data_IF_536446835393
#
_entry.id   IF_536446835393
#
_cell.length_a   1.000
_cell.length_b   1.000
_cell.length_c   1.000
_cell.angle_alpha   90.00
_cell.angle_beta   90.00
_cell.angle_gamma   90.00
#
_symmetry.space_group_name_H-M   'P 1'
#
loop_
_entity.id
_entity.type
_entity.pdbx_description
1 polymer ?
#
# COMPACT_ATOMS: atom_id res chain seq x y z
N UNK A 1 14.02 40.10 -60.94
CA UNK A 1 14.68 40.00 -59.53
C UNK A 1 13.58 39.02 -58.67
N UNK A 2 13.44 38.15 -58.14
CA UNK A 2 12.74 36.93 -57.32
C UNK A 2 13.09 37.09 -55.88
N UNK A 3 12.44 37.74 -54.90
CA UNK A 3 12.27 37.82 -53.22
C UNK A 3 11.71 36.71 -52.94
N UNK A 4 12.39 35.51 -52.23
CA UNK A 4 12.13 34.60 -51.52
C UNK A 4 12.10 35.19 -50.23
N UNK A 5 10.96 34.62 -49.79
CA UNK A 5 10.59 35.18 -47.89
C UNK A 5 10.54 33.78 -47.14
N UNK A 6 11.40 33.37 -46.37
CA UNK A 6 11.86 32.21 -45.68
C UNK A 6 10.04 31.98 -44.82
N UNK A 7 9.83 30.66 -44.95
CA UNK A 7 8.50 30.97 -44.12
C UNK A 7 9.06 30.12 -42.29
N UNK A 8 8.93 30.78 -41.51
CA UNK A 8 9.46 31.24 -40.23
C UNK A 8 8.04 29.53 -39.33
N UNK A 9 8.54 28.35 -39.55
CA UNK A 9 7.81 27.51 -38.78
C UNK A 9 8.18 27.77 -37.32
N UNK A 10 6.70 28.48 -36.81
CA UNK A 10 7.19 27.81 -35.52
C UNK A 10 6.50 26.63 -34.42
N UNK A 11 7.59 25.90 -34.02
CA UNK A 11 7.02 24.99 -33.39
C UNK A 11 6.36 24.86 -32.25
N UNK A 12 5.05 25.20 -31.56
CA UNK A 12 4.58 25.64 -30.36
C UNK A 12 4.90 24.33 -29.62
N UNK A 13 5.81 23.82 -28.99
CA UNK A 13 5.66 22.87 -27.99
C UNK A 13 4.60 22.96 -27.20
N UNK A 14 3.66 22.53 -26.88
CA UNK A 14 2.80 22.42 -26.00
C UNK A 14 3.41 21.21 -24.58
N UNK A 15 4.12 22.01 -23.81
CA UNK A 15 4.53 21.49 -22.29
C UNK A 15 3.01 21.22 -21.80
N UNK A 16 2.61 20.22 -21.95
CA UNK A 16 1.47 19.61 -21.01
C UNK A 16 2.04 19.30 -19.58
N UNK A 17 1.81 20.21 -18.72
CA UNK A 17 2.14 20.56 -17.28
C UNK A 17 0.96 19.29 -16.74
N UNK A 18 1.78 18.14 -16.61
CA UNK A 18 0.93 16.54 -15.84
C UNK A 18 0.84 17.25 -14.27
N UNK A 19 -0.02 18.36 -13.77
CA UNK A 19 -0.49 18.27 -12.60
C UNK A 19 -1.07 16.88 -11.62
N UNK A 20 -0.13 16.65 -11.13
CA UNK A 20 -0.50 15.20 -10.09
C UNK A 20 -1.34 16.10 -9.29
N UNK A 21 -2.79 15.74 -9.44
CA UNK A 21 -3.64 16.50 -8.24
C UNK A 21 -3.52 15.69 -7.06
N UNK A 22 -3.10 16.16 -5.79
CA UNK A 22 -3.07 15.00 -5.03
C UNK A 22 -4.35 14.46 -4.47
N UNK A 23 -4.74 13.08 -4.51
CA UNK A 23 -5.95 12.53 -4.38
C UNK A 23 -6.30 13.12 -3.38
N UNK A 24 -7.06 13.82 -2.74
CA UNK A 24 -7.87 14.06 -1.55
C UNK A 24 -8.68 13.14 -0.51
N UNK A 25 -9.18 12.30 -1.01
CA UNK A 25 -9.60 10.82 -0.86
C UNK A 25 -8.97 9.39 -0.94
N UNK A 26 -7.57 9.52 -0.53
CA UNK A 26 -7.05 8.21 -1.26
C UNK A 26 -7.22 7.67 -2.46
N UNK A 27 -6.73 6.62 -2.69
CA UNK A 27 -6.91 5.15 -3.85
C UNK A 27 -7.74 4.69 -3.66
N UNK A 28 -8.79 4.22 -5.08
CA UNK A 28 -9.77 3.64 -5.37
C UNK A 28 -9.41 2.50 -5.85
N UNK A 29 -9.99 1.64 -5.82
CA UNK A 29 -10.13 0.38 -6.61
C UNK A 29 -9.97 0.54 -7.95
N UNK A 30 -9.02 0.20 -8.92
CA UNK A 30 -8.80 0.41 -10.04
C UNK A 30 -7.96 1.59 -10.22
N UNK A 31 -7.29 2.34 -9.23
CA UNK A 31 -6.11 3.30 -9.70
C UNK A 31 -5.16 3.03 -9.55
N UNK A 32 -3.84 3.61 -10.06
CA UNK A 32 -3.04 3.49 -10.28
C UNK A 32 -2.31 3.76 -9.06
N UNK A 33 -1.41 2.70 -7.93
CA UNK A 33 -0.71 3.44 -6.94
C UNK A 33 0.56 4.42 -7.51
N UNK A 34 1.06 4.75 -6.69
CA UNK A 34 2.28 5.36 -6.81
C UNK A 34 3.35 4.66 -6.46
N UNK A 35 4.65 4.31 -6.59
CA UNK A 35 5.53 3.97 -5.89
C UNK A 35 5.99 4.62 -4.98
N UNK A 36 6.42 4.24 -4.11
CA UNK A 36 7.38 4.80 -2.77
C UNK A 36 8.27 4.15 -2.32
N UNK A 37 9.30 5.31 -1.83
CA UNK A 37 10.36 4.25 -1.14
C UNK A 37 10.86 4.74 0.20
N UNK A 38 10.52 3.74 1.53
CA UNK A 38 10.41 3.98 2.67
C UNK A 38 11.79 3.13 3.46
N UNK A 39 11.82 3.19 4.36
CA UNK A 39 12.93 2.81 5.16
C UNK A 39 12.41 1.61 5.62
N UNK A 40 13.76 0.24 5.79
CA UNK A 40 12.53 -0.81 6.19
C UNK A 40 13.73 -0.91 7.83
N UNK A 41 12.74 -1.95 8.31
CA UNK A 41 13.45 -2.17 9.80
C UNK A 41 15.09 -2.80 9.53
N UNK A 42 15.70 -3.16 8.58
CA UNK A 42 17.08 -3.34 8.47
C UNK A 42 17.89 -2.39 8.16
N UNK A 43 17.12 -1.18 8.02
CA UNK A 43 17.76 0.16 7.69
C UNK A 43 18.08 0.32 6.10
N UNK A 44 17.82 -0.75 5.45
CA UNK A 44 17.48 -0.26 3.92
C UNK A 44 16.46 0.53 3.41
N UNK A 45 16.35 0.94 2.11
CA UNK A 45 15.22 1.99 1.71
C UNK A 45 14.59 0.83 0.42
N UNK A 46 13.47 0.36 1.04
CA UNK A 46 12.53 -0.39 -0.41
C UNK A 46 11.55 0.41 -0.71
N UNK A 47 11.11 -0.09 -2.48
CA UNK A 47 10.27 0.27 -3.15
C UNK A 47 9.29 -0.78 -3.60
N UNK A 48 8.46 -0.40 -3.90
CA UNK A 48 7.60 -1.42 -4.74
C UNK A 48 8.63 -1.81 -5.92
N UNK A 49 9.12 -1.13 -7.12
CA UNK A 49 9.65 -1.48 -8.38
C UNK A 49 11.03 -2.36 -7.85
N UNK A 50 11.39 -2.68 -6.50
CA UNK A 50 12.84 -3.41 -6.50
C UNK A 50 12.13 -4.61 -6.46
N UNK A 51 11.62 -5.19 -6.14
CA UNK A 51 11.02 -6.63 -6.74
C UNK A 51 10.12 -6.99 -8.23
N UNK A 52 11.39 -7.01 -9.08
CA UNK A 52 10.92 -6.81 -10.70
C UNK A 52 9.86 -8.41 -10.77
N UNK A 53 10.34 -9.48 -10.15
CA UNK A 53 9.55 -10.83 -9.93
C UNK A 53 8.12 -10.86 -9.82
N UNK A 54 7.78 -9.57 -9.09
CA UNK A 54 6.46 -9.00 -8.31
C UNK A 54 5.06 -9.26 -9.08
N UNK A 55 4.16 -9.70 -9.15
CA UNK A 55 2.88 -9.74 -9.57
C UNK A 55 2.02 -8.77 -9.30
N UNK A 56 2.41 -8.30 -8.05
CA UNK A 56 1.15 -7.17 -7.29
C UNK A 56 2.03 -7.53 -5.63
N UNK A 57 1.29 -6.65 -5.13
CA UNK A 57 1.62 -6.60 -3.76
C UNK A 57 0.39 -6.47 -2.43
N UNK A 58 0.38 -6.99 -1.26
CA UNK A 58 -0.32 -7.34 -0.17
C UNK A 58 0.22 -5.81 0.70
N UNK A 59 -0.09 -4.66 0.31
CA UNK A 59 0.52 -3.49 1.26
C UNK A 59 -0.28 -3.43 2.54
N UNK A 60 0.35 -3.63 3.56
CA UNK A 60 -0.90 -3.71 5.25
C UNK A 60 0.02 -2.20 5.77
N UNK A 61 -0.87 -0.98 6.11
CA UNK A 61 -1.04 0.19 6.87
C UNK A 61 -1.13 -0.58 8.31
N UNK A 62 -0.29 -0.82 9.26
CA UNK A 62 -0.15 -1.70 10.23
C UNK A 62 0.97 -0.71 11.45
N UNK A 63 0.71 -1.40 13.03
CA UNK A 63 1.52 -0.53 14.18
C UNK A 63 1.62 -1.54 14.98
N UNK A 64 2.79 -1.25 16.00
CA UNK A 64 2.90 -2.26 17.10
C UNK A 64 1.97 -2.16 18.42
N UNK A 65 1.09 -0.52 18.39
CA UNK A 65 0.71 -0.27 19.30
C UNK A 65 -0.64 -1.02 19.40
N UNK A 66 -1.43 -0.77 18.50
CA UNK A 66 -2.95 -1.17 18.35
C UNK A 66 -3.40 -2.31 18.80
N UNK A 67 -4.02 -2.59 19.60
CA UNK A 67 -4.84 -4.45 19.83
C UNK A 67 -5.30 -4.81 18.84
N UNK A 68 -5.72 -3.98 17.28
CA UNK A 68 -6.36 -4.71 16.63
C UNK A 68 -4.94 -4.91 15.54
N UNK A 69 -3.96 -4.35 15.20
CA UNK A 69 -3.15 -4.67 14.41
C UNK A 69 -2.15 -5.69 15.51
N UNK A 70 -1.84 -5.98 16.48
CA UNK A 70 -1.62 -6.69 17.88
C UNK A 70 -2.32 -8.36 17.39
N UNK A 71 -4.01 -8.39 17.20
CA UNK A 71 -4.59 -9.35 16.95
C UNK A 71 -4.62 -10.09 15.26
N UNK A 72 -4.46 -8.94 14.64
CA UNK A 72 -4.20 -9.21 12.83
C UNK A 72 -2.72 -9.90 12.81
N UNK A 73 -1.51 -9.83 13.19
CA UNK A 73 0.17 -10.16 13.37
C UNK A 73 0.51 -11.38 12.28
N UNK A 74 -0.40 -12.38 13.54
CA UNK A 74 -0.41 -13.79 12.80
C UNK A 74 -1.01 -13.87 11.05
N UNK A 75 -1.86 -13.04 11.29
CA UNK A 75 -2.82 -13.36 9.54
C UNK A 75 -2.29 -12.94 9.12
N UNK A 76 -1.13 -11.64 9.24
CA UNK A 76 -0.21 -11.29 8.22
C UNK A 76 0.66 -11.99 7.75
N UNK A 77 1.51 -11.99 8.77
CA UNK A 77 1.97 -13.17 8.53
C UNK A 77 1.96 -14.69 7.76
N UNK A 78 0.48 -14.68 7.76
CA UNK A 78 0.03 -16.25 7.08
C UNK A 78 -0.03 -15.36 5.48
N UNK A 79 -0.56 -14.56 5.41
CA UNK A 79 -0.93 -13.90 4.61
C UNK A 79 0.40 -13.74 3.16
N UNK A 80 1.61 -13.59 4.07
CA UNK A 80 2.79 -13.35 3.35
C UNK A 80 3.39 -14.85 2.82
N UNK A 81 3.23 -15.57 3.92
CA UNK A 81 3.82 -17.42 3.79
C UNK A 81 2.95 -17.70 2.36
N UNK A 82 1.40 -17.54 2.33
CA UNK A 82 0.86 -18.30 1.49
C UNK A 82 0.97 -17.12 -0.37
N UNK A 83 1.07 -16.04 -0.13
CA UNK A 83 0.97 -15.45 -1.18
C UNK A 83 2.24 -14.28 -1.86
N UNK A 84 3.33 -14.67 -1.04
CA UNK A 84 4.49 -14.13 -1.44
C UNK A 84 5.22 -15.24 -2.30
N UNK A 85 5.29 -16.83 -2.53
CA UNK A 85 5.49 -17.94 -3.47
C UNK A 85 4.78 -17.76 -4.71
N UNK A 86 3.31 -16.94 -4.68
CA UNK A 86 2.52 -16.76 -5.75
C UNK A 86 2.51 -15.33 -6.81
N UNK A 87 3.65 -14.57 -6.05
CA UNK A 87 4.32 -13.60 -6.40
C UNK A 87 3.83 -12.36 -6.12
N UNK A 88 3.01 -12.39 -4.73
CA UNK A 88 2.06 -10.92 -3.96
C UNK A 88 2.36 -11.05 -2.76
N UNK A 89 4.00 -11.10 -2.46
CA UNK A 89 4.47 -10.11 -1.19
C UNK A 89 3.87 -9.46 -0.23
N UNK A 90 4.08 -10.10 1.40
CA UNK A 90 3.78 -8.57 2.00
C UNK A 90 4.22 -7.25 2.06
N UNK A 91 4.20 -6.41 2.05
CA UNK A 91 4.64 -5.48 2.57
C UNK A 91 3.75 -4.26 3.59
N UNK A 92 4.50 -4.26 4.91
CA UNK A 92 3.54 -3.77 6.24
C UNK A 92 4.94 -2.09 6.27
N UNK A 93 3.73 -1.57 6.32
CA UNK A 93 3.95 0.15 6.82
C UNK A 93 3.44 0.80 8.21
N UNK A 94 4.42 1.32 8.87
CA UNK A 94 3.98 1.91 9.84
C UNK A 94 3.83 3.38 9.44
N UNK A 95 2.77 3.69 9.77
CA UNK A 95 2.07 5.30 9.17
C UNK A 95 2.27 5.70 10.83
N UNK A 96 2.46 5.72 12.30
CA UNK A 96 2.09 6.52 12.85
C UNK A 96 3.04 7.24 13.11
N UNK A 97 2.85 8.70 13.95
CA UNK A 97 3.72 9.48 14.07
C UNK A 97 4.52 8.78 15.64
N UNK A 98 6.19 8.63 15.37
CA UNK A 98 6.72 7.74 16.26
C UNK A 98 6.47 8.89 17.72
N UNK A 99 6.19 9.96 17.88
CA UNK A 99 6.42 10.66 19.09
C UNK A 99 4.76 10.33 20.12
N UNK A 100 3.95 9.61 19.08
CA UNK A 100 2.75 8.77 19.68
C UNK A 100 2.54 7.49 19.20
N UNK A 101 1.96 6.58 20.16
CA UNK A 101 1.95 6.09 21.61
C UNK A 101 3.56 5.53 21.87
N UNK A 102 3.72 5.01 22.88
CA UNK A 102 5.34 4.75 23.29
C UNK A 102 5.02 3.06 22.48
N UNK A 103 6.30 2.69 22.09
CA UNK A 103 6.34 1.44 20.88
C UNK A 103 5.79 1.43 19.93
N UNK A 104 5.91 2.43 19.31
CA UNK A 104 5.60 2.72 17.39
C UNK A 104 7.00 2.93 17.01
N UNK A 105 7.81 3.82 17.56
CA UNK A 105 9.22 4.35 17.29
C UNK A 105 10.16 3.00 16.61
N UNK A 106 10.80 4.09 15.63
CA UNK A 106 11.73 3.07 14.81
C UNK A 106 12.46 1.96 15.47
N UNK A 107 13.19 2.24 16.84
CA UNK A 107 13.81 0.93 17.40
C UNK A 107 12.77 0.14 17.71
N UNK A 108 11.13 0.26 18.07
CA UNK A 108 10.77 -0.37 18.26
C UNK A 108 10.09 -1.76 17.64
N UNK A 109 9.77 -1.22 16.45
CA UNK A 109 9.85 -1.74 14.65
C UNK A 109 11.23 -3.03 14.47
N UNK A 110 12.19 -2.41 14.90
CA UNK A 110 13.30 -3.27 14.75
C UNK A 110 13.17 -4.64 15.57
N UNK A 111 12.55 -4.68 16.51
CA UNK A 111 11.97 -5.64 16.95
C UNK A 111 11.37 -6.78 16.60
N UNK A 112 10.67 -6.28 15.85
CA UNK A 112 9.47 -7.43 15.00
C UNK A 112 10.67 -8.43 14.15
N UNK A 113 10.64 -9.47 14.03
CA UNK A 113 11.17 -10.79 13.60
C UNK A 113 10.37 -10.79 12.01
N UNK A 114 10.01 -10.07 11.41
CA UNK A 114 9.35 -10.59 9.93
C UNK A 114 9.91 -10.72 9.40
N UNK A 115 9.45 -11.69 8.01
CA UNK A 115 10.34 -12.72 6.80
C UNK A 115 9.67 -11.56 5.49
N UNK A 116 9.51 -9.95 5.95
CA UNK A 116 8.40 -9.32 5.00
C UNK A 116 9.23 -7.87 5.07
N UNK A 117 9.80 -7.00 4.47
CA UNK A 117 9.51 -5.61 4.47
C UNK A 117 8.66 -5.14 5.61
N UNK A 118 9.13 -4.36 6.89
CA UNK A 118 8.23 -3.70 7.79
C UNK A 118 9.00 -2.05 7.62
N UNK A 119 8.11 -1.36 6.93
CA UNK A 119 8.54 -0.21 6.37
C UNK A 119 8.28 1.17 7.34
N UNK A 120 8.89 2.59 7.59
CA UNK A 120 8.22 3.24 8.54
C UNK A 120 8.03 4.52 7.20
N UNK A 121 6.88 5.22 7.27
CA UNK A 121 6.11 6.01 6.66
C UNK A 121 6.02 7.57 7.94
N UNK A 122 7.77 7.75 8.08
CA UNK A 122 8.11 9.14 8.74
C UNK A 122 6.97 10.40 8.51
N UNK A 123 7.47 10.25 7.41
CA UNK A 123 6.64 11.63 6.31
C UNK A 123 4.73 11.48 6.21
N UNK A 124 4.59 10.00 6.37
CA UNK A 124 2.88 10.08 6.50
C UNK A 124 2.38 10.28 5.14
N UNK A 125 2.95 10.65 4.14
CA UNK A 125 3.07 11.07 2.48
C UNK A 125 2.28 9.52 1.85
N UNK A 126 2.82 8.36 2.44
CA UNK A 126 2.16 7.39 1.70
C UNK A 126 1.23 7.12 2.17
N UNK A 127 0.69 6.82 3.68
CA UNK A 127 -0.68 7.06 3.97
C UNK A 127 -1.43 7.49 3.94
N UNK A 128 -1.35 8.82 3.37
CA UNK A 128 -1.87 9.96 2.96
C UNK A 128 -2.40 9.63 1.40
N UNK A 129 -1.55 9.17 0.49
CA UNK A 129 -1.73 8.83 -1.17
C UNK A 129 -2.81 7.79 -1.22
N UNK A 130 -2.26 6.35 0.33
CA UNK A 130 -3.29 5.39 0.22
C UNK A 130 -4.63 5.49 0.74
N UNK A 131 -4.71 6.80 1.55
CA UNK A 131 -5.84 7.43 1.78
C UNK A 131 -6.33 6.07 3.14
N UNK A 132 -5.15 5.45 3.68
CA UNK A 132 -4.96 4.61 4.67
C UNK A 132 -5.62 5.57 6.04
N UNK A 133 -6.87 5.20 6.76
CA UNK A 133 -7.06 5.59 8.08
C UNK A 133 -7.26 4.82 9.09
N UNK A 134 -6.86 3.59 9.25
CA UNK A 134 -6.76 2.75 10.49
C UNK A 134 -5.25 1.84 10.31
N UNK A 135 -5.26 1.44 11.41
CA UNK A 135 -3.87 0.07 11.21
C UNK A 135 -4.92 -1.11 12.09
N UNK A 136 -5.00 -2.54 11.87
CA UNK A 136 -4.93 -2.89 10.08
C UNK A 136 -5.51 -2.29 9.41
N UNK A 137 -4.84 -1.40 7.91
CA UNK A 137 -6.06 -0.82 7.07
C UNK A 137 -4.99 -2.11 5.20
N UNK A 138 -5.65 -2.90 4.57
CA UNK A 138 -4.76 -3.62 3.85
C UNK A 138 -5.52 -3.23 2.31
N UNK A 139 -4.67 -3.09 1.27
CA UNK A 139 -4.67 -2.44 0.01
C UNK A 139 -4.09 -4.36 -0.98
N UNK A 140 -4.57 -4.80 -1.91
CA UNK A 140 -3.97 -5.51 -2.69
C UNK A 140 -3.52 -5.20 -3.85
N UNK A 141 -2.24 -4.51 -4.18
CA UNK A 141 -1.80 -4.11 -5.51
C UNK A 141 -1.57 -5.69 -6.86
N UNK A 142 -1.95 -5.18 -7.99
CA UNK A 142 -1.75 -5.94 -9.02
C UNK A 142 -1.26 -5.23 -9.97
N UNK A 143 -0.47 -5.60 -10.54
CA UNK A 143 0.76 -5.54 -11.40
C UNK A 143 0.53 -5.21 -13.05
N UNK A 144 -0.12 -4.07 -13.77
CA UNK A 144 -0.41 -4.40 -14.77
C UNK A 144 0.51 -3.27 -16.27
N UNK A 145 1.36 -4.05 -16.78
CA UNK A 145 2.47 -3.64 -17.32
C UNK A 145 3.48 -3.17 -16.48
N UNK A 146 3.99 -2.06 -16.45
CA UNK A 146 4.74 -1.25 -15.71
C UNK A 146 4.21 -0.64 -14.14
N UNK A 147 2.89 -0.78 -14.18
CA UNK A 147 1.91 -0.26 -13.06
C UNK A 147 1.63 -0.90 -12.20
N UNK A 148 1.07 -0.14 -11.29
CA UNK A 148 0.56 -1.18 -9.66
C UNK A 148 -0.63 -0.76 -9.76
N UNK A 149 -2.02 -1.90 -9.89
CA UNK A 149 -3.61 -1.08 -10.07
C UNK A 149 -4.30 -1.65 -8.81
N UNK A 150 -4.89 -0.93 -8.03
CA UNK A 150 -5.03 -1.29 -6.31
C UNK A 150 -6.27 -2.39 -6.88
N UNK A 151 -6.20 -3.49 -6.49
CA UNK A 151 -7.26 -4.67 -6.78
C UNK A 151 -8.43 -4.90 -5.92
N UNK A 152 -8.15 -4.39 -4.80
CA UNK A 152 -8.45 -4.82 -3.18
C UNK A 152 -8.40 -3.82 -1.65
N UNK A 153 -9.52 -3.13 -0.97
CA UNK A 153 -9.43 -2.07 0.17
C UNK A 153 -9.88 -2.85 0.94
N UNK A 154 -9.40 -2.88 2.41
CA UNK A 154 -10.18 -2.80 3.39
C UNK A 154 -9.74 -4.19 4.56
N UNK A 155 -10.23 -5.01 5.23
CA UNK A 155 -10.17 -5.74 6.30
C UNK A 155 -9.35 -7.35 5.63
N UNK A 156 -8.75 -7.28 6.39
CA UNK A 156 -8.08 -8.83 6.68
C UNK A 156 -9.18 -9.79 6.15
N UNK A 157 -10.42 -9.78 7.12
CA UNK A 157 -11.38 -10.46 7.44
C UNK A 157 -12.96 -10.13 8.20
N UNK A 158 -13.67 -10.84 8.75
CA UNK A 158 -14.69 -10.11 9.00
C UNK A 158 -14.74 -10.27 10.74
N UNK A 159 -13.78 -10.68 11.74
CA UNK A 159 -13.68 -10.90 13.04
C UNK A 159 -12.27 -9.93 13.21
N UNK A 160 -12.15 -9.27 14.03
CA UNK A 160 -10.80 -8.93 14.55
C UNK A 160 -10.05 -9.05 15.57
N UNK A 161 -11.07 -10.08 16.66
CA UNK A 161 -10.70 -11.06 17.75
C UNK A 161 -10.17 -12.22 17.45
N UNK A 162 -10.55 -13.09 16.77
CA UNK A 162 -10.49 -14.51 16.59
C UNK A 162 -10.16 -14.95 15.37
N UNK A 163 -9.02 -15.28 14.86
CA UNK A 163 -9.29 -15.77 13.34
C UNK A 163 -9.32 -17.14 13.03
N UNK A 164 -10.16 -17.76 14.35
CA UNK A 164 -10.84 -19.24 13.80
C UNK A 164 -12.20 -18.96 13.56
N UNK A 165 -13.07 -17.54 14.40
CA UNK A 165 -14.36 -17.25 14.54
C UNK A 165 -14.65 -16.60 12.72
N UNK A 166 -13.75 -16.08 11.64
CA UNK A 166 -13.64 -15.49 10.80
C UNK A 166 -14.41 -16.21 9.75
N UNK A 167 -15.82 -15.70 9.84
CA UNK A 167 -17.02 -16.83 8.78
C UNK A 167 -16.24 -16.33 7.18
N UNK A 168 -15.89 -14.79 7.58
CA UNK A 168 -15.54 -14.25 5.61
C UNK A 168 -14.14 -13.87 5.74
N UNK A 169 -13.42 -14.15 5.35
CA UNK A 169 -11.36 -14.29 4.61
C UNK A 169 -11.26 -13.18 3.35
N UNK A 170 -11.86 -11.88 3.58
CA UNK A 170 -11.83 -10.98 2.25
C UNK A 170 -10.79 -10.91 1.85
N UNK A 171 -9.42 -10.86 2.01
CA UNK A 171 -8.21 -10.79 1.18
C UNK A 171 -7.91 -12.54 0.71
N UNK A 172 -8.26 -13.29 1.30
CA UNK A 172 -8.29 -14.19 0.80
C UNK A 172 -8.92 -14.74 -0.35
N UNK A 173 -10.67 -14.07 -0.10
CA UNK A 173 -11.58 -14.48 -1.75
C UNK A 173 -10.83 -13.70 -2.31
N UNK A 174 -10.59 -12.37 -2.34
CA UNK A 174 -10.13 -11.83 -2.97
C UNK A 174 -8.53 -11.83 -3.80
N UNK A 175 -8.24 -12.39 -3.16
CA UNK A 175 -6.68 -13.04 -4.06
C UNK A 175 -7.28 -14.21 -4.74
N UNK A 176 -8.07 -15.50 -3.87
CA UNK A 176 -8.49 -16.11 -4.84
C UNK A 176 -8.80 -15.70 -6.06
N UNK A 177 -9.63 -14.84 -6.61
CA UNK A 177 -9.96 -14.43 -8.40
C UNK A 177 -9.12 -13.34 -8.64
N UNK A 178 -7.90 -12.94 -7.87
CA UNK A 178 -7.41 -11.82 -8.96
C UNK A 178 -6.13 -13.29 -9.14
N UNK A 179 -5.78 -14.15 -8.67
CA UNK A 179 -4.54 -15.19 -8.82
C UNK A 179 -5.44 -15.87 -10.42
N UNK A 180 -6.89 -16.10 -10.18
CA UNK A 180 -7.48 -16.66 -11.29
C UNK A 180 -7.81 -15.73 -12.71
N UNK A 181 -7.17 -14.78 -12.44
CA UNK A 181 -7.24 -13.58 -13.54
C UNK A 181 -8.47 -12.59 -13.52
N UNK A 182 -9.44 -12.74 -12.24
CA UNK A 182 -10.49 -12.29 -12.09
C UNK A 182 -10.29 -10.62 -11.41
N UNK A 183 -11.31 -9.98 -11.71
CA UNK A 183 -11.39 -8.52 -10.29
C UNK A 183 -12.10 -9.78 -9.32
N UNK A 184 -12.05 -8.60 -7.98
CA UNK A 184 -12.35 -9.21 -6.54
C UNK A 184 -14.02 -8.90 -6.65
N UNK A 185 -15.13 -9.71 -6.52
CA UNK A 185 -16.58 -9.42 -6.18
C UNK A 185 -16.87 -8.46 -5.17
N UNK A 186 -15.76 -8.76 -3.95
CA UNK A 186 -15.61 -7.74 -2.69
C UNK A 186 -14.31 -7.25 -3.02
N UNK A 187 -14.48 -6.23 -3.69
CA UNK A 187 -13.63 -5.52 -3.98
C UNK A 187 -12.88 -4.29 -3.11
N UNK A 188 -14.21 -4.14 -2.08
CA UNK A 188 -13.56 -2.92 -1.10
C UNK A 188 -14.37 -3.24 0.16
N UNK A 189 -13.94 -3.17 1.78
CA UNK A 189 -14.64 -3.24 2.83
C UNK A 189 -14.30 -2.65 3.80
N UNK A 190 -14.83 -2.33 4.85
CA UNK A 190 -14.42 -1.28 5.57
C UNK A 190 -13.57 -1.81 6.86
N UNK A 191 -12.33 -1.27 6.43
CA UNK A 191 -11.49 -1.42 7.65
C UNK A 191 -11.28 -1.57 8.99
N UNK A 192 -11.07 -2.16 9.88
CA UNK A 192 -11.08 -2.38 11.57
C UNK A 192 -10.08 -2.48 11.94
N UNK A 193 -9.73 -1.20 12.76
CA UNK A 193 -8.77 -0.81 13.51
C UNK A 193 -8.60 0.40 14.21
N UNK A 194 -7.62 0.70 14.92
CA UNK A 194 -7.37 2.02 15.23
C UNK A 194 -7.40 3.14 14.29
N UNK A 195 -7.64 4.33 14.87
CA UNK A 195 -6.81 5.25 13.84
C UNK A 195 -5.76 5.48 13.89
N UNK A 196 -4.96 6.00 12.43
CA UNK A 196 -3.96 6.15 12.40
C UNK A 196 -3.38 7.12 13.45
N UNK A 197 -2.33 7.75 13.54
CA UNK A 197 -1.85 8.70 14.88
C UNK A 197 -1.30 9.60 13.99
N UNK A 198 -1.77 10.66 13.67
CA UNK A 198 -1.25 11.86 12.73
C UNK A 198 -0.14 12.54 13.18
N UNK A 199 0.60 12.74 12.85
CA UNK A 199 1.39 13.64 12.68
C UNK A 199 0.77 15.49 13.37
N UNK A 200 1.17 16.30 14.49
CA UNK A 200 0.43 17.18 14.22
C UNK A 200 0.77 18.24 13.29
N UNK A 201 -0.37 19.53 13.21
CA UNK A 201 0.32 20.37 12.24
C UNK A 201 0.86 21.67 13.28
#
# INVERSE_FOLDING_TARGET
>A
MKKTLPLLVICFVLLSNFVMRPLADGYKVGDKATDFKLKNIDGKMVSLADNQAAKGYIVVFTCNTCPFAKAYESRIVDLNTKYAPLGYPVVAINPNDPAVPPGDSYADMQKKKYTFPYLVDESQQVAKAFGATRTPHLYVLTKKGSDFVVSYIGAIDDNSEDAKLAKTKYVENAMTEILAGKPATTNSTKAIGCTIKWKRA
#
